data_IF_346669101962
#
_entry.id   IF_346669101962
#
_cell.length_a   1.000
_cell.length_b   1.000
_cell.length_c   1.000
_cell.angle_alpha   90.00
_cell.angle_beta   90.00
_cell.angle_gamma   90.00
#
_symmetry.space_group_name_H-M   'P 1'
#
loop_
_entity.id
_entity.type
_entity.pdbx_description
1 polymer ?
#
# COMPACT_ATOMS: atom_id res chain seq x y z
N UNK A 1 -31.94 8.17 -2.42
CA UNK A 1 -30.70 8.43 -1.40
C UNK A 1 -29.42 7.96 -2.08
N UNK A 2 -28.26 8.88 -2.08
CA UNK A 2 -27.76 9.70 -2.74
C UNK A 2 -26.66 7.58 -3.30
N UNK A 3 -26.45 6.96 -3.83
CA UNK A 3 -25.80 5.76 -4.19
C UNK A 3 -24.31 6.57 -4.39
N UNK A 4 -23.26 7.38 -3.66
CA UNK A 4 -22.45 7.54 -3.87
C UNK A 4 -20.91 6.39 -4.23
N UNK A 5 -21.64 6.61 -5.44
CA UNK A 5 -20.56 5.75 -6.51
C UNK A 5 -19.12 6.53 -6.51
N UNK A 6 -17.96 6.07 -5.93
CA UNK A 6 -17.22 6.74 -5.88
C UNK A 6 -16.60 6.41 -7.28
N UNK A 7 -16.06 7.35 -8.33
CA UNK A 7 -15.69 7.50 -9.56
C UNK A 7 -13.55 6.48 -9.25
N UNK A 8 -13.16 6.18 -10.15
CA UNK A 8 -12.23 5.25 -10.43
C UNK A 8 -11.21 6.56 -9.64
N UNK A 9 -11.03 7.74 -10.04
CA UNK A 9 -10.02 9.28 -9.84
C UNK A 9 -10.47 9.32 -8.13
N UNK A 10 -11.78 9.10 -7.78
CA UNK A 10 -11.63 9.31 -6.27
C UNK A 10 -11.36 8.37 -5.47
N UNK A 11 -11.45 6.82 -5.68
CA UNK A 11 -10.57 5.41 -4.85
C UNK A 11 -9.62 5.76 -5.12
N UNK A 12 -8.66 6.10 -5.82
CA UNK A 12 -7.17 6.27 -6.68
C UNK A 12 -7.35 7.40 -5.44
N UNK A 13 -7.50 8.49 -5.31
CA UNK A 13 -7.10 9.60 -4.24
C UNK A 13 -7.05 9.26 -2.76
N UNK A 14 -8.09 8.68 -2.62
CA UNK A 14 -8.38 7.98 -1.10
C UNK A 14 -7.32 7.20 -0.60
N UNK A 15 -7.23 6.33 -1.56
CA UNK A 15 -5.83 5.12 -1.79
C UNK A 15 -4.39 6.12 -1.66
N UNK A 16 -4.08 6.56 -2.19
CA UNK A 16 -2.54 7.40 -2.19
C UNK A 16 -2.75 8.50 -0.67
N UNK A 17 -3.89 8.54 -0.85
CA UNK A 17 -3.85 9.74 0.81
C UNK A 17 -3.64 8.67 1.66
N UNK A 18 -4.56 7.24 2.00
CA UNK A 18 -4.26 6.89 3.05
C UNK A 18 -3.12 6.14 2.95
N UNK A 19 -2.28 5.96 2.31
CA UNK A 19 -1.02 5.27 2.08
C UNK A 19 0.13 6.24 2.55
N UNK A 20 0.02 7.78 2.15
CA UNK A 20 0.38 8.40 2.29
C UNK A 20 0.57 9.05 4.05
N UNK A 21 -0.60 8.86 4.49
CA UNK A 21 -1.39 8.63 6.59
C UNK A 21 -0.76 7.86 7.00
N UNK A 22 -0.61 6.59 6.57
CA UNK A 22 -0.28 5.52 7.65
C UNK A 22 0.72 4.81 7.24
N UNK A 23 1.02 4.82 5.93
CA UNK A 23 2.58 4.22 5.36
C UNK A 23 2.85 2.42 5.65
N UNK A 24 1.92 1.56 6.81
CA UNK A 24 2.58 0.49 7.09
C UNK A 24 1.69 0.07 6.12
N UNK A 25 2.05 -1.26 5.51
CA UNK A 25 1.33 -2.20 5.00
C UNK A 25 2.17 -3.75 4.84
N UNK A 26 1.83 -4.79 4.46
CA UNK A 26 2.20 -5.73 4.42
C UNK A 26 3.11 -6.38 2.42
N UNK A 27 4.10 -6.37 2.77
CA UNK A 27 5.11 -6.60 0.99
C UNK A 27 5.50 -7.91 1.11
N UNK A 28 4.76 -8.41 0.03
CA UNK A 28 5.89 -10.04 -0.10
C UNK A 28 6.08 -10.35 -1.94
N UNK A 29 7.09 -10.88 -2.21
CA UNK A 29 6.33 -11.11 -3.79
C UNK A 29 5.97 -12.72 -4.40
N UNK A 30 5.49 -12.64 -4.83
CA UNK A 30 4.60 -13.54 -5.65
C UNK A 30 5.65 -14.71 -5.82
N UNK A 31 4.83 -16.13 -5.20
CA UNK A 31 5.44 -17.44 -5.69
C UNK A 31 6.87 -17.68 -4.90
N UNK A 32 7.32 -16.56 -3.96
CA UNK A 32 7.87 -16.56 -2.96
C UNK A 32 8.00 -17.39 -2.17
N UNK A 33 9.42 -18.66 -1.27
CA UNK A 33 8.97 -19.04 -0.36
C UNK A 33 8.53 -18.06 0.93
N UNK A 34 8.87 -16.61 0.94
CA UNK A 34 9.01 -15.95 2.61
C UNK A 34 7.46 -15.33 2.63
N UNK A 35 7.73 -15.36 4.05
CA UNK A 35 6.41 -14.20 3.90
C UNK A 35 6.30 -13.15 3.99
N UNK A 36 5.46 -12.47 3.45
CA UNK A 36 4.83 -11.36 3.53
C UNK A 36 5.46 -10.09 5.03
N UNK A 37 6.28 -9.28 4.90
CA UNK A 37 6.96 -8.23 5.65
C UNK A 37 6.00 -7.12 5.87
N UNK A 38 5.83 -6.86 6.81
CA UNK A 38 5.67 -5.62 7.10
C UNK A 38 6.39 -4.21 6.92
N UNK A 39 6.37 -3.43 5.86
CA UNK A 39 7.18 -2.06 5.12
C UNK A 39 5.89 -0.98 5.30
N UNK A 40 7.63 0.20 5.73
CA UNK A 40 6.88 1.43 5.60
C UNK A 40 6.54 1.84 4.15
N UNK A 41 6.01 2.51 3.35
CA UNK A 41 5.51 2.52 2.01
C UNK A 41 5.66 4.34 1.76
N UNK A 42 6.37 4.79 0.60
CA UNK A 42 6.57 6.36 0.60
C UNK A 42 5.61 5.92 -0.81
N UNK A 43 4.66 6.56 -1.20
CA UNK A 43 3.64 6.51 -2.42
C UNK A 43 4.16 7.81 -3.19
N UNK A 44 4.22 7.45 -4.26
CA UNK A 44 3.83 8.73 -5.17
C UNK A 44 2.75 8.67 -6.86
N UNK A 45 1.63 8.92 -6.02
CA UNK A 45 0.64 8.92 -6.97
C UNK A 45 0.93 9.43 -8.38
N UNK A 46 1.74 10.37 -8.75
CA UNK A 46 1.87 10.78 -10.48
C UNK A 46 2.51 9.81 -11.04
N UNK A 47 3.13 8.79 -10.68
CA UNK A 47 4.48 7.62 -10.96
C UNK A 47 3.64 6.18 -11.19
N UNK A 48 2.56 6.38 -9.93
CA UNK A 48 1.90 4.95 -9.39
C UNK A 48 2.92 4.13 -9.11
N UNK A 49 4.10 4.79 -8.31
CA UNK A 49 5.31 3.72 -7.52
C UNK A 49 4.83 4.07 -6.02
N UNK A 50 5.63 2.85 -5.28
CA UNK A 50 5.66 2.87 -3.97
C UNK A 50 7.35 2.34 -3.64
N UNK A 51 7.56 2.95 -2.67
CA UNK A 51 9.23 3.01 -2.19
C UNK A 51 8.84 2.85 -0.97
N UNK A 52 9.89 1.64 -0.82
CA UNK A 52 10.60 1.08 0.63
C UNK A 52 11.98 0.85 0.37
N UNK A 53 12.08 1.45 2.14
CA UNK A 53 13.72 1.44 2.49
C UNK A 53 14.00 -0.26 3.30
N UNK A 54 15.04 -0.85 3.04
CA UNK A 54 15.36 -2.05 3.59
C UNK A 54 16.94 -2.06 2.93
N UNK A 55 17.51 -3.38 3.68
CA UNK A 55 18.80 -4.02 4.09
C UNK A 55 19.18 -4.66 2.71
N UNK A 56 20.04 -4.56 1.91
CA UNK A 56 20.54 -5.13 0.58
C UNK A 56 20.63 -6.78 0.85
N UNK A 57 20.56 -7.04 2.25
CA UNK A 57 20.56 -8.44 2.24
C UNK A 57 19.58 -9.04 3.12
N UNK A 58 17.98 -8.28 2.61
CA UNK A 58 17.12 -8.46 3.46
C UNK A 58 16.56 -9.72 1.93
N UNK A 59 15.23 -10.94 3.10
CA UNK A 59 14.70 -11.13 1.82
C UNK A 59 14.10 -10.54 0.75
N UNK A 60 13.66 -9.53 1.18
CA UNK A 60 12.84 -9.21 0.17
C UNK A 60 13.98 -8.39 -1.36
N UNK A 61 14.63 -7.74 -0.64
CA UNK A 61 15.85 -7.19 -1.46
C UNK A 61 16.51 -8.48 -2.48
N UNK A 62 16.53 -9.58 -1.69
CA UNK A 62 17.04 -10.40 -2.65
C UNK A 62 15.96 -11.16 -3.88
N UNK A 63 15.19 -11.22 -3.35
CA UNK A 63 13.69 -11.84 -4.17
C UNK A 63 13.74 -10.60 -5.16
N UNK A 64 13.03 -9.97 -5.09
CA UNK A 64 12.84 -8.50 -5.64
C UNK A 64 14.12 -8.24 -7.03
N UNK A 65 15.12 -8.57 -6.53
CA UNK A 65 16.61 -8.55 -7.41
C UNK A 65 16.62 -7.53 -8.15
N UNK A 66 16.66 -7.91 -9.94
CA UNK A 66 16.11 -7.20 -11.01
C UNK A 66 14.77 -6.82 -11.59
N UNK A 67 13.87 -7.42 -10.77
CA UNK A 67 12.12 -7.27 -11.01
C UNK A 67 11.28 -8.54 -10.51
N UNK A 68 10.50 -8.55 -9.22
CA UNK A 68 9.86 -9.55 -9.32
C UNK A 68 8.39 -9.11 -9.36
N UNK A 69 7.31 -10.20 -9.55
CA UNK A 69 5.82 -9.93 -9.44
C UNK A 69 5.44 -9.84 -7.82
N UNK A 70 5.06 -8.98 -7.55
CA UNK A 70 5.15 -8.60 -5.79
C UNK A 70 3.50 -7.90 -5.62
N UNK A 71 3.25 -8.19 -4.13
CA UNK A 71 2.18 -7.37 -4.04
C UNK A 71 2.25 -7.13 -2.18
N UNK A 72 1.11 -5.29 -2.33
CA UNK A 72 1.48 -4.47 -1.30
C UNK A 72 0.15 -4.65 -0.48
N UNK A 73 -0.27 -5.38 0.55
CA UNK A 73 -1.48 -5.16 1.43
C UNK A 73 -1.67 -3.85 2.31
N UNK A 74 -2.26 -3.16 2.13
CA UNK A 74 -2.68 -2.14 2.86
C UNK A 74 -4.06 -1.93 3.43
N UNK A 75 -4.22 -1.51 4.72
CA UNK A 75 -5.38 -1.68 5.83
C UNK A 75 -4.98 0.09 6.15
N UNK A 76 -6.47 0.63 5.99
CA UNK A 76 -6.52 1.81 7.24
C UNK A 76 -7.97 1.80 7.77
N UNK A 77 -8.24 2.64 8.62
CA UNK A 77 -9.81 2.53 9.11
C UNK A 77 -10.59 2.60 7.75
N UNK A 78 -10.47 3.43 6.85
CA UNK A 78 -11.33 3.39 5.84
C UNK A 78 -10.76 2.93 4.70
N UNK A 79 -9.65 2.41 4.33
CA UNK A 79 -9.56 1.83 3.08
C UNK A 79 -8.72 0.65 3.48
N UNK A 80 -8.75 -0.40 2.24
CA UNK A 80 -7.92 -1.74 2.35
C UNK A 80 -7.61 -1.82 0.93
N UNK A 81 -6.67 -2.09 1.00
CA UNK A 81 -6.01 -2.61 -0.88
C UNK A 81 -5.27 -3.60 -0.52
N UNK A 82 -5.27 -4.03 -2.11
CA UNK A 82 -4.03 -5.15 -2.42
C UNK A 82 -3.95 -4.41 -3.90
N UNK A 83 -2.67 -4.33 -3.46
CA UNK A 83 -1.96 -3.65 -4.59
C UNK A 83 -0.71 -4.26 -5.43
N UNK A 84 -0.98 -5.01 -6.95
CA UNK A 84 -0.14 -5.55 -7.49
C UNK A 84 0.42 -4.84 -8.63
N UNK A 85 2.37 -5.23 -8.53
CA UNK A 85 3.41 -4.25 -9.06
C UNK A 85 4.44 -5.20 -9.32
N UNK A 86 5.40 -4.95 -9.89
CA UNK A 86 6.12 -5.63 -10.34
C UNK A 86 7.74 -4.61 -9.09
N UNK A 87 7.90 -5.11 -8.34
CA UNK A 87 8.79 -5.02 -7.29
C UNK A 87 10.37 -5.52 -8.09
N UNK A 88 11.61 -3.75 -7.57
CA UNK A 88 12.79 -4.20 -8.33
C UNK A 88 13.85 -3.58 -7.00
N UNK A 89 14.75 -3.93 -7.09
CA UNK A 89 16.09 -3.13 -6.32
C UNK A 89 16.18 -1.68 -6.97
N UNK A 90 16.15 -0.61 -6.28
CA UNK A 90 16.65 0.61 -6.44
C UNK A 90 17.57 1.30 -6.02
N UNK A 91 18.45 2.00 -6.67
CA UNK A 91 19.47 3.00 -5.80
C UNK A 91 19.13 4.45 -6.26
N UNK A 92 17.93 4.88 -6.08
CA UNK A 92 17.70 6.44 -6.65
C UNK A 92 17.85 7.24 -5.35
N UNK A 93 19.23 8.00 -5.47
CA UNK A 93 19.44 9.05 -4.68
C UNK A 93 18.65 10.16 -4.49
N UNK A 94 17.63 10.13 -5.53
CA UNK A 94 16.96 11.40 -5.15
C UNK A 94 15.63 11.33 -4.53
N UNK A 95 15.39 10.05 -4.71
CA UNK A 95 14.03 8.93 -3.72
C UNK A 95 14.50 8.71 -2.12
N UNK A 96 16.09 8.15 -2.64
CA UNK A 96 16.59 8.39 -0.65
C UNK A 96 16.96 9.88 -0.30
N UNK A 97 17.42 10.49 -0.67
CA UNK A 97 17.07 12.53 -0.23
C UNK A 97 15.93 12.82 0.60
N UNK A 98 14.56 12.45 -0.58
CA UNK A 98 13.04 12.93 -0.71
C UNK A 98 12.47 12.36 0.84
N UNK A 99 12.67 10.67 1.20
CA UNK A 99 12.15 9.71 1.93
C UNK A 99 12.52 10.03 3.10
N UNK A 100 14.54 10.26 3.02
CA UNK A 100 15.09 10.13 4.57
C UNK A 100 14.35 10.95 5.57
N UNK A 101 14.09 10.46 6.72
CA UNK A 101 13.86 10.67 8.11
C UNK A 101 14.01 10.18 9.15
N UNK A 102 13.60 10.72 10.30
CA UNK A 102 14.34 10.09 11.75
C UNK A 102 14.21 8.89 11.87
N UNK A 103 12.89 8.41 11.35
CA UNK A 103 12.39 6.82 11.50
C UNK A 103 12.91 5.64 10.98
N UNK A 104 13.72 6.38 9.55
CA UNK A 104 14.57 5.58 8.96
C UNK A 104 15.97 5.69 9.11
N UNK A 105 16.10 6.83 9.48
CA UNK A 105 17.51 6.78 9.95
C UNK A 105 18.06 6.07 11.32
N UNK A 106 16.78 6.00 12.00
CA UNK A 106 17.37 4.91 13.46
C UNK A 106 18.03 3.56 12.54
N UNK A 107 17.29 3.07 11.33
CA UNK A 107 17.75 1.90 11.18
C UNK A 107 19.21 1.95 10.65
N UNK A 108 19.43 2.78 9.97
CA UNK A 108 20.92 3.09 9.05
C UNK A 108 21.94 4.48 10.10
N UNK A 109 22.82 3.27 11.03
CA UNK A 109 23.92 4.09 11.57
C UNK A 109 24.91 4.67 10.65
N UNK A 110 25.10 4.10 9.23
CA UNK A 110 25.91 4.98 8.27
C UNK A 110 25.22 6.32 7.86
N UNK A 111 23.73 6.34 8.01
CA UNK A 111 23.13 7.47 7.55
C UNK A 111 22.82 7.02 5.99
N UNK A 112 22.64 8.22 5.00
CA UNK A 112 21.75 8.01 3.74
C UNK A 112 22.83 7.66 3.18
N UNK A 113 24.89 6.98 3.02
CA UNK A 113 25.29 6.55 2.45
C UNK A 113 26.07 5.21 3.31
N UNK A 114 25.23 4.89 4.47
CA UNK A 114 25.28 3.83 4.70
C UNK A 114 25.54 2.05 3.61
N UNK A 115 26.43 1.17 3.44
CA UNK A 115 26.61 0.84 2.61
C UNK A 115 25.65 -0.62 2.53
N UNK A 116 24.78 -0.81 3.63
CA UNK A 116 23.96 -2.20 3.48
C UNK A 116 22.04 -1.50 2.97
N UNK A 117 22.27 0.00 3.25
CA UNK A 117 21.06 0.86 2.57
C UNK A 117 20.48 0.43 0.94
N UNK A 118 19.56 0.03 0.42
CA UNK A 118 18.97 -0.09 -0.45
C UNK A 118 17.33 0.62 -0.74
N UNK A 119 16.91 1.01 -1.80
CA UNK A 119 15.63 1.12 -2.13
C UNK A 119 14.79 -0.26 -2.60
N UNK A 120 13.60 -0.18 -2.16
CA UNK A 120 12.98 -1.08 -2.92
C UNK A 120 11.66 -0.22 -4.02
N UNK A 121 11.50 -0.59 -5.12
CA UNK A 121 10.81 0.05 -6.06
C UNK A 121 9.66 -0.45 -6.64
N UNK A 122 8.00 -0.43 -6.18
CA UNK A 122 6.85 -1.15 -6.62
C UNK A 122 6.25 -0.49 -7.95
N UNK A 123 6.72 -0.65 -8.45
CA UNK A 123 5.71 -0.11 -10.10
C UNK A 123 4.63 -0.72 -10.05
N UNK A 124 3.22 0.01 -9.76
CA UNK A 124 2.26 -0.49 -9.44
C UNK A 124 0.86 -0.42 -10.84
N UNK A 125 1.00 -1.72 -10.75
CA UNK A 125 -0.19 -2.41 -12.21
C UNK A 125 -1.35 -1.96 -11.97
N UNK A 126 -2.21 -2.48 -10.87
CA UNK A 126 -3.27 -2.66 -10.80
C UNK A 126 -3.50 -2.92 -9.07
N UNK A 127 -4.89 -2.30 -8.27
CA UNK A 127 -5.36 -2.71 -7.13
C UNK A 127 -6.50 -3.27 -7.21
N UNK A 128 -6.82 -3.78 -6.20
CA UNK A 128 -8.22 -4.08 -5.58
C UNK A 128 -8.25 -3.27 -4.28
N UNK A 129 -9.40 -2.51 -4.29
CA UNK A 129 -9.56 -1.16 -3.35
C UNK A 129 -10.51 -1.20 -2.84
N UNK A 130 -11.08 -1.61 -1.29
CA UNK A 130 -11.97 -1.73 -0.56
C UNK A 130 -12.35 -0.13 0.04
N UNK A 131 -13.28 0.81 0.10
CA UNK A 131 -13.63 1.61 1.15
C UNK A 131 -14.56 1.68 1.95
N UNK A 132 -14.88 1.27 3.49
CA UNK A 132 -15.52 1.69 4.18
C UNK A 132 -15.56 2.82 4.63
N UNK A 133 -17.34 3.07 4.39
CA UNK A 133 -17.95 3.98 5.09
C UNK A 133 -18.27 4.09 6.40
N UNK A 134 -18.26 6.01 7.34
CA UNK A 134 -19.06 5.94 7.87
C UNK A 134 -18.93 5.38 9.19
N UNK A 135 -17.47 4.63 9.73
CA UNK A 135 -16.85 4.37 10.71
C UNK A 135 -18.11 3.17 11.53
N UNK A 136 -17.89 3.00 12.92
CA UNK A 136 -18.47 2.11 13.61
C UNK A 136 -19.87 2.19 13.86
N UNK A 137 -20.60 3.07 13.41
CA UNK A 137 -22.09 3.55 14.34
C UNK A 137 -22.18 3.35 12.66
N UNK A 138 -22.19 3.93 11.53
CA UNK A 138 -22.66 3.43 10.62
C UNK A 138 -22.74 1.74 10.66
N UNK A 139 -21.51 1.38 10.77
CA UNK A 139 -21.62 -0.25 10.37
C UNK A 139 -22.74 -0.98 11.24
N UNK A 140 -22.79 -0.56 12.46
CA UNK A 140 -23.86 -1.11 13.62
C UNK A 140 -24.88 -0.93 13.43
N UNK A 141 -25.31 0.28 12.31
CA UNK A 141 -26.52 0.61 12.00
C UNK A 141 -27.07 -0.10 11.01
N UNK A 142 -26.27 -0.24 9.98
CA UNK A 142 -26.49 -1.15 8.61
C UNK A 142 -26.20 -2.61 8.57
N UNK A 143 -25.86 -2.85 10.25
CA UNK A 143 -26.28 -4.28 10.18
C UNK A 143 -27.37 -4.94 10.93
N UNK A 144 -28.18 -3.40 11.76
CA UNK A 144 -29.26 -3.60 12.64
C UNK A 144 -30.39 -3.90 11.62
N UNK A 145 -30.04 -2.54 10.64
CA UNK A 145 -31.14 -2.58 9.10
C UNK A 145 -31.23 -3.68 8.58
N UNK A 146 -29.70 -4.33 8.24
CA UNK A 146 -29.45 -5.43 7.53
C UNK A 146 -30.90 -6.80 8.14
N UNK A 147 -30.40 -6.88 9.30
CA UNK A 147 -31.21 -8.43 10.17
C UNK A 147 -32.66 -8.14 10.23
N UNK A 148 -32.75 -6.63 10.09
CA UNK A 148 -34.61 -6.34 10.24
C UNK A 148 -34.80 -6.60 9.34
N UNK A 149 -34.68 -6.34 7.89
CA UNK A 149 -35.09 -6.02 6.39
C UNK A 149 -34.53 -7.48 5.65
N UNK A 150 -33.66 -8.54 6.55
CA UNK A 150 -33.22 -9.43 5.67
C UNK A 150 -32.43 -9.19 4.11
N UNK A 151 -31.71 -8.08 4.28
CA UNK A 151 -30.73 -7.24 3.19
C UNK A 151 -29.23 -7.46 3.71
N UNK A 152 -28.73 -7.40 2.65
CA UNK A 152 -27.30 -7.08 2.79
C UNK A 152 -26.99 -5.77 3.42
N UNK A 153 -26.07 -5.84 4.35
CA UNK A 153 -25.66 -4.33 4.85
C UNK A 153 -24.42 -3.56 3.84
N UNK A 154 -25.07 -2.45 4.04
CA UNK A 154 -24.19 -1.38 2.78
C UNK A 154 -23.01 -0.75 3.79
N UNK A 155 -21.87 -1.38 3.93
CA UNK A 155 -20.93 -0.71 4.39
C UNK A 155 -19.45 -0.56 4.02
N UNK A 156 -19.69 -0.35 3.01
CA UNK A 156 -18.79 0.27 1.71
C UNK A 156 -18.94 -0.31 0.09
N UNK A 157 -17.67 -0.14 -0.60
CA UNK A 157 -17.74 -0.54 -2.31
C UNK A 157 -16.24 -1.15 -2.25
N UNK A 158 -16.16 -1.72 -2.86
CA UNK A 158 -15.02 -2.60 -4.10
C UNK A 158 -14.70 -2.09 -5.00
N UNK A 159 -13.49 -1.24 -5.37
CA UNK A 159 -13.20 -0.90 -6.89
C UNK A 159 -11.97 -1.37 -7.55
N UNK A 160 -11.55 -1.93 -8.71
CA UNK A 160 -10.45 -2.54 -9.02
C UNK A 160 -10.12 -1.30 -9.96
N UNK A 161 -8.58 -0.65 -9.52
CA UNK A 161 -7.81 -0.10 -10.05
C UNK A 161 -6.89 -0.26 -11.14
N UNK A 162 -6.35 0.14 -12.15
CA UNK A 162 -5.50 0.09 -13.16
C UNK A 162 -4.92 1.47 -13.31
N UNK A 163 -3.46 1.19 -13.30
CA UNK A 163 -2.38 2.23 -13.26
C UNK A 163 -1.03 2.17 -14.58
N UNK A 164 -1.79 1.22 -15.35
CA UNK A 164 -0.81 0.68 -17.11
C UNK A 164 -2.07 1.61 -18.27
#
# INVERSE_FOLDING_TARGET
MSDKTHSQADVAHKLWKAIEHHRTGMLGVSGDSHHFQPMTAFGEPETHRIWFFTSKDSDLAESAGGGAEAMFHFQSREVYACIDGRLSVDHDRARIDKYWNASVAAWYPGGKDDPNLTLLRLDSADAAVWLVDGGLVKYVLEVAKANASKTIPDVGERRDLNFQ
#
